data_IF_325146839722
#
_entry.id   IF_325146839722
#
_cell.length_a   1.000
_cell.length_b   1.000
_cell.length_c   1.000
_cell.angle_alpha   90.00
_cell.angle_beta   90.00
_cell.angle_gamma   90.00
#
_symmetry.space_group_name_H-M   'P 1'
#
loop_
_entity.id
_entity.type
_entity.pdbx_description
1 polymer ?
#
# COMPACT_ATOMS: atom_id res chain seq x y z
N UNK A 1 -9.29 2.07 -3.58
CA UNK A 1 -10.82 2.42 -4.06
C UNK A 1 -10.27 2.32 -5.64
N UNK A 2 -12.06 2.01 -6.35
CA UNK A 2 -11.48 1.17 -7.79
C UNK A 2 -12.70 3.22 -8.43
N UNK A 3 -12.46 2.78 -9.54
CA UNK A 3 -12.71 4.03 -10.62
C UNK A 3 -14.23 3.45 -11.15
N UNK A 4 -14.26 2.54 -10.54
CA UNK A 4 -15.69 1.95 -10.77
C UNK A 4 -16.58 2.12 -9.41
N UNK A 5 -16.22 2.35 -8.27
CA UNK A 5 -16.87 2.70 -6.96
C UNK A 5 -17.13 4.46 -6.80
N UNK A 6 -16.18 4.62 -7.54
CA UNK A 6 -15.72 6.14 -7.50
C UNK A 6 -17.17 6.68 -8.73
N UNK A 7 -17.29 6.17 -9.74
CA UNK A 7 -18.52 6.26 -10.96
C UNK A 7 -19.64 5.98 -11.06
N UNK A 8 -19.57 4.89 -9.48
CA UNK A 8 -21.64 5.02 -8.93
C UNK A 8 -21.72 6.10 -7.57
N UNK A 9 -20.67 6.27 -7.41
CA UNK A 9 -21.34 7.89 -6.25
C UNK A 9 -21.04 8.91 -7.11
N UNK A 10 -20.43 9.29 -8.24
CA UNK A 10 -20.59 10.44 -9.20
C UNK A 10 -22.18 10.23 -10.00
N UNK A 11 -22.61 8.59 -10.02
CA UNK A 11 -24.10 8.85 -10.53
C UNK A 11 -24.71 9.09 -9.29
N UNK A 12 -25.16 8.69 -8.25
CA UNK A 12 -25.65 8.86 -7.32
C UNK A 12 -25.50 10.14 -6.72
N UNK A 13 -24.63 10.88 -6.70
CA UNK A 13 -24.65 12.49 -6.10
C UNK A 13 -25.34 13.16 -7.70
N UNK A 14 -24.87 13.16 -8.76
CA UNK A 14 -25.51 13.53 -10.02
C UNK A 14 -26.72 13.59 -9.85
N UNK A 15 -27.33 12.65 -9.93
CA UNK A 15 -28.89 12.19 -9.77
C UNK A 15 -29.43 12.50 -8.45
N UNK A 16 -29.23 13.09 -7.60
CA UNK A 16 -29.58 13.96 -6.28
C UNK A 16 -29.06 14.92 -6.26
N UNK A 17 -28.58 15.91 -7.50
CA UNK A 17 -28.31 17.16 -7.49
C UNK A 17 -29.42 17.42 -9.04
N UNK A 18 -29.84 16.35 -9.43
CA UNK A 18 -30.88 16.65 -10.35
C UNK A 18 -30.19 16.53 -12.01
N UNK A 19 -29.04 17.25 -12.22
CA UNK A 19 -28.26 16.93 -12.77
C UNK A 19 -28.42 15.48 -14.13
N UNK A 20 -28.46 15.54 -15.33
CA UNK A 20 -28.22 14.96 -16.44
C UNK A 20 -26.98 15.28 -17.24
N UNK A 21 -26.72 13.71 -17.34
CA UNK A 21 -25.13 12.83 -18.02
C UNK A 21 -24.89 14.31 -18.89
N UNK A 22 -25.60 14.81 -19.69
CA UNK A 22 -25.05 16.20 -20.76
C UNK A 22 -24.83 17.12 -19.80
N UNK A 23 -25.76 17.44 -19.13
CA UNK A 23 -25.29 18.89 -18.41
C UNK A 23 -24.37 18.69 -17.77
N UNK A 24 -23.88 17.52 -16.71
CA UNK A 24 -22.50 17.35 -15.75
C UNK A 24 -21.60 17.24 -16.99
N UNK A 25 -21.39 16.51 -18.33
CA UNK A 25 -20.41 16.34 -19.20
C UNK A 25 -20.02 18.03 -19.80
N UNK A 26 -21.03 18.75 -19.75
CA UNK A 26 -20.98 20.12 -20.27
C UNK A 26 -20.05 21.32 -19.32
N UNK A 27 -20.80 20.91 -18.14
CA UNK A 27 -20.08 22.00 -16.28
C UNK A 27 -18.38 21.24 -16.29
N UNK A 28 -18.58 20.05 -16.74
CA UNK A 28 -16.93 19.64 -16.80
C UNK A 28 -15.63 19.67 -17.63
N UNK A 29 -16.75 20.14 -18.82
CA UNK A 29 -15.99 20.09 -20.49
C UNK A 29 -15.41 18.92 -20.59
N UNK A 30 -16.30 17.73 -20.97
CA UNK A 30 -16.19 16.47 -21.02
C UNK A 30 -17.10 16.36 -21.76
N UNK A 31 -17.03 15.07 -22.59
CA UNK A 31 -17.82 14.18 -23.50
C UNK A 31 -18.96 13.73 -22.81
N UNK A 32 -20.13 13.59 -22.92
CA UNK A 32 -21.45 12.91 -22.60
C UNK A 32 -20.83 11.37 -22.51
N UNK A 33 -20.10 10.79 -23.57
CA UNK A 33 -19.76 9.21 -23.52
C UNK A 33 -18.73 8.87 -22.39
N UNK A 34 -18.02 9.65 -22.11
CA UNK A 34 -17.10 9.62 -20.67
C UNK A 34 -18.08 9.71 -19.48
N UNK A 35 -18.75 10.75 -18.96
CA UNK A 35 -19.40 10.38 -17.99
C UNK A 35 -20.29 9.61 -18.05
N UNK A 36 -21.13 9.03 -19.02
CA UNK A 36 -21.67 7.28 -18.92
C UNK A 36 -20.60 6.07 -18.77
N UNK A 37 -19.74 6.41 -19.50
CA UNK A 37 -18.54 4.97 -19.28
C UNK A 37 -17.68 5.38 -17.82
N UNK A 38 -17.92 6.27 -17.23
CA UNK A 38 -17.62 6.56 -16.22
C UNK A 38 -18.53 5.91 -14.64
N UNK A 39 -19.99 6.40 -14.75
CA UNK A 39 -20.89 5.99 -14.42
C UNK A 39 -21.48 4.76 -14.12
N UNK A 40 -21.24 3.76 -15.68
CA UNK A 40 -21.72 2.66 -15.98
C UNK A 40 -20.19 1.75 -14.93
N UNK A 41 -18.98 2.41 -15.03
CA UNK A 41 -17.91 1.44 -14.47
C UNK A 41 -17.10 0.75 -15.72
N UNK A 42 -17.07 1.25 -16.97
CA UNK A 42 -16.77 0.69 -18.41
C UNK A 42 -15.28 1.57 -18.94
N UNK A 43 -15.21 3.12 -18.21
CA UNK A 43 -13.82 3.19 -18.27
C UNK A 43 -12.94 2.86 -17.56
N UNK A 44 -11.98 2.66 -18.34
CA UNK A 44 -10.49 1.73 -17.86
C UNK A 44 -9.59 2.70 -16.96
N UNK A 45 -9.82 3.89 -17.84
CA UNK A 45 -8.39 4.82 -17.17
C UNK A 45 -9.18 6.77 -17.66
N UNK A 46 -9.08 7.10 -16.40
CA UNK A 46 -9.49 8.77 -16.45
C UNK A 46 -8.50 9.10 -15.56
N UNK A 47 -7.89 10.70 -16.55
CA UNK A 47 -6.65 11.74 -15.92
C UNK A 47 -7.62 11.67 -14.29
N UNK A 48 -6.67 12.12 -13.01
CA UNK A 48 -6.87 12.78 -12.34
C UNK A 48 -7.65 14.13 -12.37
N UNK A 49 -7.28 14.77 -12.97
CA UNK A 49 -7.60 16.67 -13.38
C UNK A 49 -8.95 15.93 -13.62
N UNK A 50 -9.27 15.28 -14.27
CA UNK A 50 -10.71 15.21 -15.01
C UNK A 50 -11.87 14.65 -14.11
N UNK A 51 -10.85 13.78 -13.49
CA UNK A 51 -11.95 12.99 -12.06
C UNK A 51 -12.41 13.72 -11.30
N UNK A 52 -11.29 14.82 -10.44
CA UNK A 52 -11.41 15.82 -9.70
C UNK A 52 -12.42 16.83 -10.02
N UNK A 53 -12.24 17.64 -11.38
CA UNK A 53 -13.59 18.33 -11.78
C UNK A 53 -14.88 17.73 -11.89
N UNK A 54 -15.17 16.29 -12.61
CA UNK A 54 -16.22 15.83 -12.35
C UNK A 54 -16.56 15.86 -10.73
N UNK A 55 -15.85 15.67 -10.06
CA UNK A 55 -16.09 15.70 -8.60
C UNK A 55 -16.25 16.76 -7.85
N UNK A 56 -15.77 17.52 -8.33
CA UNK A 56 -15.88 19.40 -7.29
C UNK A 56 -17.03 20.08 -8.02
N UNK A 57 -17.52 19.81 -9.32
CA UNK A 57 -18.69 20.26 -9.40
C UNK A 57 -19.98 19.42 -8.96
N UNK A 58 -19.85 18.31 -8.35
CA UNK A 58 -20.79 17.88 -7.79
C UNK A 58 -20.91 18.11 -6.51
N UNK A 59 -19.64 18.36 -5.73
CA UNK A 59 -19.29 19.18 -3.99
C UNK A 59 -18.67 17.56 -3.50
N UNK A 60 -18.21 16.60 -4.47
CA UNK A 60 -17.45 15.49 -3.77
C UNK A 60 -16.28 16.10 -3.82
N UNK A 61 -15.24 14.97 -3.13
CA UNK A 61 -13.65 15.40 -2.80
C UNK A 61 -13.61 14.49 -2.17
N UNK A 62 -11.71 13.96 -2.74
CA UNK A 62 -10.87 12.63 -2.01
C UNK A 62 -10.69 13.17 -0.57
N UNK A 63 -10.35 11.78 0.29
CA UNK A 63 -9.89 12.41 1.86
C UNK A 63 -8.36 12.63 1.69
N UNK A 64 -7.67 13.34 1.65
CA UNK A 64 -6.36 13.64 2.02
C UNK A 64 -4.96 12.37 2.13
N UNK A 65 -4.31 12.37 1.63
CA UNK A 65 -3.67 10.85 2.12
C UNK A 65 -3.00 11.26 3.31
N UNK A 66 -3.76 9.66 4.38
CA UNK A 66 -3.38 9.82 5.72
C UNK A 66 -2.78 8.43 6.53
N UNK A 67 -2.52 8.38 6.98
CA UNK A 67 -1.20 7.08 7.99
C UNK A 67 -2.41 6.37 8.61
N UNK A 68 -3.65 6.66 8.64
CA UNK A 68 -4.37 6.11 9.38
C UNK A 68 -5.22 4.90 9.03
N UNK A 69 -5.06 4.17 7.93
CA UNK A 69 -4.90 3.22 7.48
C UNK A 69 -3.43 2.33 8.12
N UNK A 70 -2.58 2.54 7.74
CA UNK A 70 -0.97 1.78 8.56
C UNK A 70 -1.49 1.91 10.24
N UNK A 71 -1.56 3.01 10.80
CA UNK A 71 -1.68 2.82 12.21
C UNK A 71 -2.31 1.69 12.71
N UNK A 72 -3.31 1.08 12.21
CA UNK A 72 -3.84 0.03 12.64
C UNK A 72 -3.55 -1.49 12.19
N UNK A 73 -2.93 -1.51 11.55
CA UNK A 73 -2.07 -2.72 11.26
C UNK A 73 -0.44 -2.70 12.37
N UNK A 74 -0.41 -4.17 12.16
CA UNK A 74 1.07 -4.57 13.12
C UNK A 74 2.06 -5.00 12.37
N UNK A 75 2.75 -4.33 11.86
CA UNK A 75 4.04 -4.98 10.25
C UNK A 75 4.74 -5.75 10.88
N UNK A 76 5.44 -5.66 12.24
CA UNK A 76 6.22 -6.90 12.28
C UNK A 76 5.78 -8.06 12.40
N UNK A 77 4.22 -8.52 13.07
CA UNK A 77 3.66 -9.67 13.37
C UNK A 77 3.14 -10.15 12.18
N UNK A 78 2.99 -8.98 11.31
CA UNK A 78 2.26 -9.74 9.55
C UNK A 78 3.79 -9.99 9.31
N UNK A 79 4.53 -9.63 9.36
CA UNK A 79 5.63 -10.16 8.58
C UNK A 79 6.03 -11.42 9.01
N UNK A 80 6.63 -11.51 10.86
CA UNK A 80 6.77 -12.38 11.55
C UNK A 80 5.76 -13.93 10.86
N UNK A 81 4.79 -13.74 10.65
CA UNK A 81 3.85 -14.69 10.48
C UNK A 81 3.67 -15.14 9.07
N UNK A 82 3.81 -14.32 8.20
CA UNK A 82 4.04 -14.54 6.65
C UNK A 82 5.22 -15.33 6.90
N UNK A 83 6.36 -15.29 7.14
CA UNK A 83 7.68 -16.06 7.30
C UNK A 83 7.83 -16.87 7.68
N UNK A 84 6.70 -17.56 8.28
CA UNK A 84 6.86 -18.83 9.00
C UNK A 84 6.14 -19.65 8.17
N UNK A 85 5.38 -19.66 7.72
CA UNK A 85 4.43 -20.99 7.05
C UNK A 85 4.78 -21.87 6.47
N UNK A 86 6.06 -22.17 6.10
CA UNK A 86 6.41 -23.22 5.69
C UNK A 86 7.35 -23.72 6.78
N UNK A 87 7.57 -23.47 7.64
CA UNK A 87 9.02 -23.59 9.02
C UNK A 87 8.58 -24.36 9.96
N UNK A 88 8.83 -25.39 10.57
CA UNK A 88 8.83 -26.00 11.51
C UNK A 88 8.91 -25.21 13.11
N UNK A 89 9.67 -23.87 12.87
CA UNK A 89 9.86 -23.01 13.62
C UNK A 89 9.36 -21.85 13.16
N UNK A 90 8.73 -20.78 14.45
CA UNK A 90 7.77 -19.83 13.88
C UNK A 90 9.08 -18.74 14.01
N UNK A 91 9.18 -18.06 13.80
CA UNK A 91 10.36 -16.88 14.26
C UNK A 91 8.90 -15.58 14.53
N UNK A 92 9.58 -15.39 15.69
CA UNK A 92 8.60 -14.51 16.44
C UNK A 92 8.75 -13.07 16.52
N UNK A 93 7.66 -12.10 16.88
CA UNK A 93 8.04 -10.70 16.54
C UNK A 93 9.51 -10.11 17.07
N UNK A 94 9.83 -10.29 18.38
CA UNK A 94 11.08 -10.40 18.83
C UNK A 94 12.25 -10.86 17.95
N UNK A 95 12.05 -11.74 17.46
CA UNK A 95 12.84 -12.45 16.57
C UNK A 95 13.51 -11.79 15.21
N UNK A 96 12.32 -11.26 14.19
CA UNK A 96 12.62 -10.64 13.62
C UNK A 96 12.82 -9.15 14.09
N UNK A 97 12.35 -8.40 15.20
CA UNK A 97 12.50 -7.22 15.20
C UNK A 97 14.05 -7.10 15.60
N UNK A 98 14.70 -7.99 16.34
CA UNK A 98 16.15 -8.38 16.88
C UNK A 98 16.87 -7.99 15.67
N UNK A 99 16.45 -9.61 14.18
CA UNK A 99 17.17 -8.95 13.14
C UNK A 99 17.03 -7.71 12.64
N UNK A 100 16.36 -6.75 12.33
CA UNK A 100 15.92 -5.96 11.94
C UNK A 100 16.62 -4.92 12.45
N UNK A 101 16.57 -4.60 13.93
CA UNK A 101 17.38 -3.56 14.44
C UNK A 101 18.94 -3.55 14.80
N UNK A 102 19.41 -5.03 14.43
CA UNK A 102 20.76 -5.49 14.76
C UNK A 102 21.26 -5.09 13.59
N UNK A 103 20.46 -5.90 12.38
CA UNK A 103 21.36 -6.83 10.95
C UNK A 103 21.74 -8.14 11.44
N UNK A 104 21.92 -8.63 12.23
CA UNK A 104 22.73 -10.04 12.62
C UNK A 104 20.98 -10.61 12.57
N UNK A 105 20.81 -12.02 12.07
CA UNK A 105 20.06 -13.09 11.88
C UNK A 105 20.43 -14.57 12.71
N UNK A 106 19.39 -14.53 14.27
CA UNK A 106 20.21 -15.24 14.93
C UNK A 106 19.63 -17.13 14.24
N UNK A 107 20.91 -17.85 14.79
CA UNK A 107 21.27 -19.46 14.17
C UNK A 107 19.98 -20.26 14.04
N UNK A 108 19.91 -20.34 12.82
CA UNK A 108 18.40 -21.40 12.61
C UNK A 108 17.16 -20.53 12.34
N UNK A 109 17.51 -19.23 12.04
CA UNK A 109 16.68 -18.10 11.35
C UNK A 109 16.51 -17.87 10.21
N UNK A 110 17.70 -17.99 9.21
CA UNK A 110 18.35 -17.86 8.03
C UNK A 110 17.42 -17.79 7.10
N UNK A 111 16.70 -19.22 7.35
CA UNK A 111 15.54 -19.36 5.65
C UNK A 111 14.57 -18.49 6.24
N UNK A 112 13.99 -18.42 7.11
CA UNK A 112 12.80 -17.75 7.81
C UNK A 112 13.10 -16.27 7.32
N UNK A 113 14.33 -15.59 7.11
CA UNK A 113 14.84 -14.49 7.01
C UNK A 113 14.54 -14.19 5.53
N UNK A 114 15.46 -14.93 4.78
CA UNK A 114 15.14 -15.08 3.53
C UNK A 114 13.93 -15.25 2.70
N UNK A 115 13.46 -15.92 3.54
CA UNK A 115 11.53 -15.82 2.86
C UNK A 115 10.64 -14.81 3.36
N UNK A 116 10.95 -13.97 4.41
CA UNK A 116 10.88 -12.55 4.25
C UNK A 116 11.20 -11.43 3.67
N UNK A 117 12.17 -11.86 2.72
CA UNK A 117 12.97 -10.77 2.03
C UNK A 117 12.55 -10.96 0.81
N UNK A 118 12.35 -12.29 0.48
CA UNK A 118 11.57 -12.91 -0.94
C UNK A 118 10.44 -12.95 -0.78
N UNK A 119 9.49 -13.27 0.24
CA UNK A 119 8.41 -13.30 -0.63
C UNK A 119 6.97 -12.32 0.60
N UNK A 120 7.61 -11.43 1.51
CA UNK A 120 6.76 -10.45 2.33
C UNK A 120 6.85 -9.33 1.35
N UNK A 121 5.27 -9.01 0.63
CA UNK A 121 5.35 -7.93 0.23
C UNK A 121 6.07 -6.24 0.97
N UNK A 122 6.18 -5.23 -0.30
CA UNK A 122 6.71 -4.00 0.22
C UNK A 122 6.74 -3.37 1.35
N UNK A 123 5.17 -3.44 1.35
CA UNK A 123 4.06 -2.68 2.17
C UNK A 123 4.71 -3.31 3.32
N UNK A 124 4.59 -4.21 3.85
CA UNK A 124 5.00 -4.98 5.05
C UNK A 124 5.49 -5.18 5.59
N UNK A 125 7.41 -5.01 4.52
CA UNK A 125 8.37 -4.65 4.99
C UNK A 125 8.60 -3.04 5.45
N UNK A 126 7.98 -2.56 4.58
CA UNK A 126 8.08 -1.07 5.12
C UNK A 126 7.36 -0.36 6.45
N UNK A 127 6.21 -1.22 6.66
CA UNK A 127 5.74 -1.46 8.18
C UNK A 127 6.59 -2.38 9.22
N UNK A 128 7.08 -3.38 9.29
CA UNK A 128 8.11 -3.61 9.91
C UNK A 128 9.02 -2.97 10.19
N UNK A 129 9.47 -2.49 9.11
CA UNK A 129 10.99 -1.43 9.13
C UNK A 129 10.69 0.06 10.12
N UNK A 130 9.34 0.55 10.12
CA UNK A 130 9.10 1.65 10.86
C UNK A 130 8.96 0.97 11.97
N UNK A 131 8.40 -0.12 12.35
CA UNK A 131 7.76 -0.22 13.93
C UNK A 131 9.12 -1.19 14.39
N UNK A 132 10.27 -1.45 13.94
CA UNK A 132 11.79 -2.14 14.26
C UNK A 132 12.89 -0.96 14.37
N UNK A 133 12.46 0.49 14.02
CA UNK A 133 13.28 1.27 14.31
C UNK A 133 12.44 2.26 15.47
N UNK A 134 11.09 2.23 15.66
CA UNK A 134 10.64 3.16 16.86
C UNK A 134 10.50 2.58 18.21
N UNK A 135 10.89 1.02 18.05
CA UNK A 135 10.71 0.18 19.48
C UNK A 135 12.51 0.19 19.60
N UNK A 136 13.63 0.26 18.52
CA UNK A 136 14.64 0.40 18.74
C UNK A 136 14.88 1.79 19.04
N UNK A 137 14.05 2.85 18.90
CA UNK A 137 14.43 4.35 19.68
C UNK A 137 15.75 5.03 18.21
N UNK A 138 15.41 4.04 16.79
CA UNK A 138 16.51 4.73 15.72
C UNK A 138 15.60 4.82 14.63
N UNK A 139 16.52 5.88 13.65
CA UNK A 139 16.12 5.73 12.68
C UNK A 139 15.88 5.36 11.28
N UNK A 140 14.75 5.18 10.14
CA UNK A 140 14.39 3.76 9.33
C UNK A 140 14.90 3.52 9.01
N UNK A 141 15.85 4.69 8.36
CA UNK A 141 17.28 4.41 7.21
C UNK A 141 17.96 3.67 7.76
N UNK A 142 18.37 3.41 9.02
CA UNK A 142 19.51 2.82 9.75
C UNK A 142 18.82 1.10 9.83
N UNK A 143 17.67 0.68 9.66
CA UNK A 143 17.28 -0.41 9.49
C UNK A 143 16.79 -0.71 8.04
N UNK A 144 16.99 -0.14 7.26
CA UNK A 144 16.95 0.18 5.79
C UNK A 144 18.61 -0.48 5.47
N UNK A 145 19.60 0.21 5.53
CA UNK A 145 20.51 0.38 5.91
C UNK A 145 21.09 -1.74 5.64
N UNK A 146 20.79 -1.92 7.07
CA UNK A 146 20.58 -3.37 7.47
C UNK A 146 20.32 -4.42 6.70
N UNK A 147 19.17 -4.04 6.51
CA UNK A 147 18.45 -5.24 5.49
C UNK A 147 19.13 -4.98 4.22
N UNK A 148 19.52 -3.95 3.64
CA UNK A 148 20.44 -3.93 2.68
C UNK A 148 21.42 -4.76 2.94
N UNK A 149 22.24 -4.61 3.43
CA UNK A 149 23.35 -5.50 3.81
C UNK A 149 23.05 -6.92 4.15
N UNK A 150 21.89 -7.31 4.77
CA UNK A 150 21.69 -8.80 4.76
C UNK A 150 20.82 -9.46 3.57
N UNK A 151 20.39 -8.53 2.48
CA UNK A 151 19.69 -9.43 1.62
C UNK A 151 20.89 -10.31 0.62
N UNK A 152 21.96 -9.33 -0.12
CA UNK A 152 23.05 -10.23 -0.59
C UNK A 152 23.83 -11.07 0.57
N UNK A 153 23.82 -11.04 1.67
CA UNK A 153 24.77 -12.23 2.54
C UNK A 153 23.65 -13.35 2.56
N UNK A 154 22.25 -13.34 2.42
CA UNK A 154 21.40 -14.17 2.88
C UNK A 154 20.99 -15.18 1.41
N UNK A 155 21.12 -14.26 0.22
CA UNK A 155 21.00 -14.84 -1.29
C UNK A 155 19.61 -14.68 -1.21
N UNK A 156 19.27 -13.22 -1.32
CA UNK A 156 17.83 -12.40 -1.64
C UNK A 156 17.51 -12.15 -2.68
N UNK A 157 16.65 -12.63 -3.76
CA UNK A 157 16.43 -12.55 -4.99
C UNK A 157 16.30 -11.14 -5.59
N UNK A 158 15.05 -10.95 -5.23
CA UNK A 158 14.68 -8.88 -4.99
C UNK A 158 15.59 -8.59 -4.58
N UNK A 159 16.26 -8.30 -5.95
CA UNK A 159 17.87 -7.09 -6.05
C UNK A 159 17.26 -5.92 -6.21
N UNK A 160 16.22 -5.50 -7.08
CA UNK A 160 16.39 -4.41 -6.77
C UNK A 160 15.74 -3.50 -5.70
N UNK A 161 15.27 -4.08 -4.74
CA UNK A 161 14.30 -4.08 -3.26
C UNK A 161 15.61 -3.70 -2.29
N UNK A 162 17.02 -4.51 -2.48
CA UNK A 162 17.86 -4.86 -1.57
C UNK A 162 19.19 -3.98 -1.76
N UNK A 163 19.58 -3.96 -3.11
CA UNK A 163 20.35 -3.73 -3.67
C UNK A 163 21.06 -2.19 -4.49
#
# INVERSE_FOLDING_TARGET
MSLHVIGQEIYRRRKAVGLTQQHLANLSNLSRQTVQRLEAGTIKDLSFQRLTKIMGILGLSFDPPSLAARKRKNGLWMAAKTSSVSYKKEMSVETLQHALSTGEVPRGYEAQMLHFLDEASVQIVVMAVEEAAMISNEAPTKVWSRLAKLGPVLGAERKEVWG
#
